data_IF_820791501358
#
_entry.id   IF_820791501358
#
_cell.length_a   1.000
_cell.length_b   1.000
_cell.length_c   1.000
_cell.angle_alpha   90.00
_cell.angle_beta   90.00
_cell.angle_gamma   90.00
#
_symmetry.space_group_name_H-M   'P 1'
#
loop_
_entity.id
_entity.type
_entity.pdbx_description
1 polymer ?
#
# COMPACT_ATOMS: atom_id res chain seq x y z
N UNK A 1 -5.67 7.81 3.76
CA UNK A 1 -6.22 7.74 2.44
C UNK A 1 -6.84 6.66 2.59
N UNK A 2 -8.54 6.67 2.22
CA UNK A 2 -9.25 5.49 1.97
C UNK A 2 -9.19 4.90 0.73
N UNK A 3 -9.09 3.88 0.32
CA UNK A 3 -9.48 2.59 -0.52
C UNK A 3 -10.13 2.58 -0.61
N UNK A 4 -10.67 2.57 -2.09
CA UNK A 4 -12.42 2.38 -2.85
C UNK A 4 -11.86 1.85 -4.00
N UNK A 5 -13.55 1.87 -4.89
CA UNK A 5 -13.31 1.12 -6.17
C UNK A 5 -13.14 2.28 -7.19
N UNK A 6 -12.50 3.57 -6.74
CA UNK A 6 -12.44 4.83 -7.55
C UNK A 6 -11.09 5.14 -7.59
N UNK A 7 -10.27 4.78 -6.44
CA UNK A 7 -8.90 5.14 -6.19
C UNK A 7 -8.26 4.47 -7.57
N UNK A 8 -7.89 5.16 -7.79
CA UNK A 8 -6.50 4.79 -8.96
C UNK A 8 -5.04 4.91 -8.21
N UNK A 9 -4.70 3.62 -9.40
CA UNK A 9 -3.13 3.29 -8.91
C UNK A 9 -1.98 4.27 -8.74
N UNK A 10 -2.32 4.93 -9.30
CA UNK A 10 -1.60 6.45 -9.54
C UNK A 10 -1.15 7.30 -8.58
N UNK A 11 -2.50 7.65 -7.89
CA UNK A 11 -2.81 8.35 -6.61
C UNK A 11 -2.38 7.73 -5.62
N UNK A 12 -1.99 6.66 -5.67
CA UNK A 12 -1.50 5.65 -4.60
C UNK A 12 -0.13 5.82 -4.30
N UNK A 13 0.41 5.44 -5.71
CA UNK A 13 1.96 5.66 -6.35
C UNK A 13 2.60 7.11 -5.61
N UNK A 14 2.11 8.16 -6.29
CA UNK A 14 2.09 9.59 -6.03
C UNK A 14 2.03 10.27 -4.35
N UNK A 15 0.92 9.38 -3.34
CA UNK A 15 1.39 9.62 -2.33
C UNK A 15 2.25 8.75 -1.24
N UNK A 16 2.59 7.45 -1.68
CA UNK A 16 3.03 6.47 -0.32
C UNK A 16 4.65 6.57 -1.36
N UNK A 17 4.37 5.86 -2.57
CA UNK A 17 5.92 5.25 -3.17
C UNK A 17 7.07 5.76 -2.53
N UNK A 18 7.85 4.32 -2.20
CA UNK A 18 9.29 4.34 -0.92
C UNK A 18 8.99 4.97 0.06
N UNK A 19 7.73 4.77 0.41
CA UNK A 19 7.51 5.06 2.33
C UNK A 19 7.09 3.92 3.26
N UNK A 20 7.43 4.26 4.10
CA UNK A 20 7.00 3.75 5.43
C UNK A 20 5.46 4.14 5.94
N UNK A 21 4.51 3.37 5.46
CA UNK A 21 3.20 3.68 5.53
C UNK A 21 2.28 2.51 7.00
N UNK A 22 1.41 2.84 7.11
CA UNK A 22 0.49 1.49 7.62
C UNK A 22 -0.85 2.05 7.09
N UNK A 23 -0.81 0.44 7.10
CA UNK A 23 -2.00 -0.04 5.92
C UNK A 23 -3.30 -0.53 6.77
N UNK A 24 -4.26 0.18 6.98
CA UNK A 24 -5.04 -0.74 7.51
C UNK A 24 -6.35 -1.90 6.83
N UNK A 25 -6.54 -2.78 7.56
CA UNK A 25 -7.21 -3.91 6.25
C UNK A 25 -8.51 -4.00 6.54
N UNK A 26 -9.64 -4.17 5.77
CA UNK A 26 -11.25 -4.41 6.07
C UNK A 26 -11.11 -4.98 7.01
N UNK A 27 -10.71 -5.90 7.43
CA UNK A 27 -10.88 -6.64 8.96
C UNK A 27 -10.61 -5.71 10.29
N UNK A 28 -10.09 -4.94 9.84
CA UNK A 28 -9.38 -3.58 11.26
C UNK A 28 -8.10 -4.01 11.26
N UNK A 29 -7.64 -5.11 10.98
CA UNK A 29 -5.66 -5.49 11.01
C UNK A 29 -5.18 -4.15 10.77
N UNK A 30 -3.90 -3.55 11.74
CA UNK A 30 -2.81 -2.95 10.89
C UNK A 30 -1.97 -3.06 10.98
N UNK A 31 -1.07 -3.12 9.90
CA UNK A 31 0.30 -3.58 8.94
C UNK A 31 1.02 -1.97 9.18
N UNK A 32 1.82 -2.14 9.62
CA UNK A 32 3.48 -1.27 9.09
C UNK A 32 4.40 -1.69 8.11
N UNK A 33 4.44 -1.20 6.70
CA UNK A 33 5.09 -1.77 5.87
C UNK A 33 5.55 -0.90 4.72
N UNK A 34 6.43 -0.93 4.10
CA UNK A 34 7.11 -0.06 2.92
C UNK A 34 6.24 -0.30 1.55
N UNK A 35 6.29 0.51 1.15
CA UNK A 35 5.45 0.62 -0.46
C UNK A 35 6.03 1.12 -1.19
N UNK A 36 6.72 -0.23 -2.00
CA UNK A 36 7.37 0.10 -3.46
C UNK A 36 6.93 0.18 -4.93
N UNK A 37 5.86 -0.31 -5.19
CA UNK A 37 5.13 -0.28 -6.11
C UNK A 37 3.56 -0.34 -6.35
N UNK A 38 2.99 0.11 -7.17
CA UNK A 38 1.64 -0.73 -7.61
C UNK A 38 1.25 -1.42 -8.92
N UNK A 39 0.51 -2.41 -8.99
CA UNK A 39 0.31 -3.23 -10.11
C UNK A 39 -1.23 -3.24 -10.36
N UNK A 40 -1.82 -3.31 -11.41
CA UNK A 40 -2.79 -4.22 -11.95
C UNK A 40 -2.90 -5.24 -13.34
N UNK A 41 -1.56 -5.42 -13.88
CA UNK A 41 -1.45 -5.75 -15.29
C UNK A 41 -1.07 -7.06 -14.80
N UNK A 42 -0.17 -7.86 -13.64
CA UNK A 42 -0.17 -9.30 -13.50
C UNK A 42 -1.22 -9.90 -12.78
N UNK A 43 -2.43 -9.10 -12.36
CA UNK A 43 -3.63 -9.96 -11.92
C UNK A 43 -4.81 -9.86 -11.90
N UNK A 44 -5.29 -8.57 -12.91
CA UNK A 44 -6.53 -7.90 -13.21
C UNK A 44 -7.08 -7.06 -12.08
N UNK A 45 -6.49 -7.33 -11.11
CA UNK A 45 -6.68 -5.78 -9.76
C UNK A 45 -5.95 -5.74 -9.15
N UNK A 46 -6.43 -4.38 -8.84
CA UNK A 46 -5.26 -3.22 -8.07
C UNK A 46 -4.41 -4.09 -6.81
N UNK A 47 -3.33 -3.56 -6.83
CA UNK A 47 -2.49 -4.41 -5.58
C UNK A 47 -1.45 -2.97 -5.41
N UNK A 48 -1.16 -3.10 -4.10
CA UNK A 48 0.35 -2.63 -4.09
C UNK A 48 1.43 -4.10 -3.39
N UNK A 49 2.28 -3.37 -3.98
CA UNK A 49 3.82 -4.41 -3.89
C UNK A 49 4.06 -3.32 -2.71
N UNK A 50 4.89 -4.63 -1.70
CA UNK A 50 5.69 -4.02 -0.43
C UNK A 50 6.78 -4.68 0.48
N UNK A 51 7.62 -4.15 1.05
CA UNK A 51 8.68 -5.07 1.66
C UNK A 51 8.09 -4.82 3.49
N UNK A 52 9.13 -5.32 4.17
CA UNK A 52 9.59 -5.13 5.79
C UNK A 52 10.92 -4.41 5.76
N UNK A 53 11.81 -4.31 5.19
CA UNK A 53 13.08 -3.74 5.13
C UNK A 53 13.49 -2.21 4.72
N UNK A 54 12.53 -1.82 4.00
CA UNK A 54 12.59 -0.23 3.32
C UNK A 54 13.30 -0.35 2.16
N UNK A 55 13.84 -1.27 1.48
CA UNK A 55 14.62 -1.61 0.28
C UNK A 55 13.79 -0.96 -0.65
N UNK A 56 15.02 -1.31 -2.11
CA UNK A 56 13.80 -1.14 -3.26
C UNK A 56 13.69 -1.97 -4.23
N UNK A 57 13.49 -3.45 -3.13
CA UNK A 57 13.11 -4.67 -3.88
C UNK A 57 11.83 -4.97 -3.50
N UNK A 58 11.33 -5.88 -4.59
CA UNK A 58 9.72 -6.00 -4.46
C UNK A 58 9.69 -6.93 -3.48
N UNK A 59 8.44 -7.44 -3.21
CA UNK A 59 8.30 -8.33 -2.03
C UNK A 59 7.28 -9.04 -2.39
N UNK A 60 6.24 -8.40 -1.44
CA UNK A 60 4.63 -9.20 -1.07
C UNK A 60 3.77 -8.28 -1.84
N UNK A 61 2.43 -8.85 -2.18
CA UNK A 61 1.15 -7.90 -2.23
C UNK A 61 0.05 -7.89 -1.50
N UNK A 62 -0.91 -6.86 -2.06
CA UNK A 62 -2.18 -6.92 -1.08
C UNK A 62 -2.92 -5.97 -2.15
N UNK A 63 -4.50 -6.20 -2.24
CA UNK A 63 -5.02 -6.00 -3.04
C UNK A 63 -5.65 -4.83 -2.26
N UNK A 64 -6.04 -3.82 -3.33
CA UNK A 64 -6.65 -2.79 -3.29
C UNK A 64 -8.55 -3.48 -2.16
N UNK A 65 -8.81 -4.32 -2.37
CA UNK A 65 -10.17 -5.11 -2.33
C UNK A 65 -9.66 -5.40 -0.59
N UNK A 66 -8.71 -5.90 -0.06
CA UNK A 66 -8.15 -5.95 1.54
C UNK A 66 -8.03 -4.97 2.04
N UNK A 67 -7.60 -3.63 1.43
CA UNK A 67 -7.12 -2.23 1.70
C UNK A 67 -8.38 -1.98 2.29
N UNK A 68 -8.38 -1.13 3.26
CA UNK A 68 -9.41 0.12 4.23
C UNK A 68 -9.18 1.50 4.29
N UNK A 69 -7.70 1.55 4.69
CA UNK A 69 -7.12 2.88 4.52
C UNK A 69 -5.32 2.78 4.30
N UNK A 70 -4.78 3.56 3.99
CA UNK A 70 -3.46 3.84 3.76
C UNK A 70 -2.82 5.22 4.33
N UNK A 71 -2.05 4.68 5.48
CA UNK A 71 -1.42 6.24 6.26
C UNK A 71 0.13 6.74 6.48
N UNK A 72 0.68 7.77 5.77
CA UNK A 72 2.01 7.65 5.96
C UNK A 72 2.34 7.49 7.50
N UNK A 73 3.32 6.58 8.05
CA UNK A 73 3.82 6.25 9.33
C UNK A 73 4.56 7.27 9.65
N UNK A 74 4.24 8.53 10.57
CA UNK A 74 5.05 9.52 11.19
C UNK A 74 6.23 8.74 12.10
N UNK A 75 7.22 8.78 12.48
CA UNK A 75 8.04 8.63 13.23
C UNK A 75 7.50 9.49 14.26
N UNK A 76 7.10 9.10 15.67
CA UNK A 76 7.69 10.18 16.56
C UNK A 76 8.86 10.61 16.51
N UNK A 77 9.49 11.70 16.74
CA UNK A 77 10.56 11.89 16.93
C UNK A 77 11.04 12.03 18.09
#
# INVERSE_FOLDING_TARGET
MKINKETKLWDVIKAFNWKWCVVTLKNGKRIKLYIVDVDYEAFGYNIIVYNYTGSNSYGNDIPFSDIDEIELYKSEE
#
